data_IF_160699370601
#
_entry.id   IF_160699370601
#
_cell.length_a   1.000
_cell.length_b   1.000
_cell.length_c   1.000
_cell.angle_alpha   90.00
_cell.angle_beta   90.00
_cell.angle_gamma   90.00
#
_symmetry.space_group_name_H-M   'P 1'
#
loop_
_entity.id
_entity.type
_entity.pdbx_description
1 polymer ?
#
# COMPACT_ATOMS: atom_id res chain seq x y z
N UNK A 1 -19.35 -17.56 -2.84
CA UNK A 1 -17.75 -16.51 -2.86
C UNK A 1 -18.22 -15.66 -4.02
N UNK A 2 -17.74 -14.58 -4.01
CA UNK A 2 -17.86 -13.68 -5.25
C UNK A 2 -16.85 -13.75 -6.47
N UNK A 3 -16.82 -13.99 -7.20
CA UNK A 3 -15.57 -14.32 -8.41
C UNK A 3 -15.06 -13.36 -8.18
N UNK A 4 -13.52 -13.44 -7.83
CA UNK A 4 -12.22 -12.65 -7.73
C UNK A 4 -11.99 -11.79 -8.60
N UNK A 5 -12.36 -10.80 -9.36
CA UNK A 5 -11.90 -10.39 -10.78
C UNK A 5 -10.28 -11.03 -10.81
N UNK A 6 -9.81 -11.17 -12.26
CA UNK A 6 -8.33 -11.63 -12.70
C UNK A 6 -7.71 -10.05 -12.14
N UNK A 7 -8.65 -9.04 -12.52
CA UNK A 7 -8.06 -7.77 -12.40
C UNK A 7 -8.44 -6.90 -11.04
N UNK A 8 -8.28 -7.59 -10.15
CA UNK A 8 -8.62 -6.53 -8.69
C UNK A 8 -7.60 -6.82 -7.26
N UNK A 9 -7.08 -5.71 -7.47
CA UNK A 9 -5.93 -5.76 -6.40
C UNK A 9 -6.39 -5.69 -5.17
N UNK A 10 -6.97 -6.39 -3.49
CA UNK A 10 -7.41 -6.05 -2.32
C UNK A 10 -6.03 -5.39 -1.50
N UNK A 11 -6.35 -4.05 -1.75
CA UNK A 11 -5.51 -3.59 -0.46
C UNK A 11 -5.39 -3.43 1.15
N UNK A 12 -4.54 -3.66 1.72
CA UNK A 12 -4.57 -3.86 3.30
C UNK A 12 -3.78 -2.46 3.83
N UNK A 13 -5.20 -1.27 4.51
CA UNK A 13 -4.11 -0.35 5.20
C UNK A 13 -3.35 -1.09 6.61
N UNK A 14 -2.12 -0.47 6.39
CA UNK A 14 -1.34 -0.63 7.22
C UNK A 14 -0.58 0.54 8.24
N UNK A 15 -0.51 0.75 8.96
CA UNK A 15 -0.10 1.11 10.40
C UNK A 15 1.32 0.66 11.28
N UNK A 16 2.05 2.33 11.72
CA UNK A 16 2.54 2.11 12.93
C UNK A 16 2.48 2.14 13.98
N UNK A 17 3.04 2.28 15.52
CA UNK A 17 3.20 1.61 16.39
C UNK A 17 4.14 2.20 17.18
N UNK A 18 3.92 2.32 18.65
CA UNK A 18 4.64 3.23 19.28
C UNK A 18 5.02 1.71 19.75
N UNK A 19 6.31 0.74 20.18
CA UNK A 19 7.04 -0.18 20.98
C UNK A 19 6.43 -0.74 22.09
N UNK A 20 6.31 0.21 22.74
CA UNK A 20 5.23 -0.17 23.93
C UNK A 20 3.50 -0.57 24.00
N UNK A 21 3.33 -0.02 22.82
CA UNK A 21 1.70 -0.13 22.35
C UNK A 21 1.24 -1.74 21.57
N UNK A 22 0.26 -1.86 22.56
CA UNK A 22 -0.31 -3.68 21.60
C UNK A 22 -1.46 -2.57 21.25
N UNK A 23 -2.05 -3.64 20.00
CA UNK A 23 -2.74 -3.94 19.24
C UNK A 23 -3.34 -5.22 19.03
N UNK A 24 -4.19 -5.29 19.57
CA UNK A 24 -4.72 -6.82 19.26
C UNK A 24 -6.25 -7.23 18.68
N UNK A 25 -6.34 -6.10 18.49
CA UNK A 25 -8.42 -5.67 18.35
C UNK A 25 -8.53 -4.35 17.55
N UNK A 26 -9.77 -4.24 16.57
CA UNK A 26 -9.97 -2.92 16.07
C UNK A 26 -10.09 -1.69 16.98
N UNK A 27 -11.21 -2.25 18.24
CA UNK A 27 -11.09 -1.36 19.03
C UNK A 27 -10.03 -0.47 19.74
N UNK A 28 -8.92 -1.41 19.77
CA UNK A 28 -7.58 -0.56 20.43
C UNK A 28 -6.46 -0.12 19.48
N UNK A 29 -6.60 -0.67 17.72
CA UNK A 29 -6.22 0.02 17.08
C UNK A 29 -7.28 1.69 17.02
N UNK A 30 -8.32 1.73 16.91
CA UNK A 30 -8.82 2.88 16.73
C UNK A 30 -8.57 3.86 18.22
N UNK A 31 -8.55 3.38 19.35
CA UNK A 31 -8.17 4.40 21.00
C UNK A 31 -6.44 5.09 20.20
N UNK A 32 -6.19 3.97 19.88
CA UNK A 32 -4.17 4.34 20.17
C UNK A 32 -4.05 4.92 18.72
N UNK A 33 -4.95 5.00 17.57
CA UNK A 33 -4.50 5.79 16.50
C UNK A 33 -5.14 7.46 17.02
N UNK A 34 -6.49 7.64 17.39
CA UNK A 34 -6.94 8.95 18.17
C UNK A 34 -5.94 9.28 18.70
N UNK A 35 -5.56 8.04 20.08
CA UNK A 35 -4.47 9.40 21.00
C UNK A 35 -2.91 9.41 20.57
N UNK A 36 -3.21 9.23 18.98
CA UNK A 36 -1.55 9.44 18.58
C UNK A 36 -0.24 8.42 18.82
N UNK A 37 -0.63 7.07 19.36
CA UNK A 37 0.15 6.24 19.80
C UNK A 37 0.56 5.66 18.28
N UNK A 38 -0.39 5.04 17.30
CA UNK A 38 -0.54 4.48 16.39
C UNK A 38 -1.05 6.00 14.73
N UNK A 39 -0.11 5.45 14.09
CA UNK A 39 0.01 6.18 12.78
C UNK A 39 -0.36 5.38 11.80
N UNK A 40 -0.88 6.39 10.56
CA UNK A 40 -0.03 5.49 9.33
C UNK A 40 1.05 5.19 8.81
N UNK A 41 1.01 4.33 8.40
CA UNK A 41 2.35 3.46 7.74
C UNK A 41 3.18 4.69 6.65
N UNK A 42 4.25 4.94 7.36
CA UNK A 42 5.30 5.77 6.48
C UNK A 42 5.02 7.33 6.73
N UNK A 43 4.11 7.83 7.76
CA UNK A 43 3.24 8.97 7.51
C UNK A 43 4.36 10.26 7.77
N UNK A 44 5.61 10.00 7.85
CA UNK A 44 6.56 10.81 7.82
C UNK A 44 6.61 11.31 5.65
N UNK A 45 6.33 10.25 5.22
CA UNK A 45 6.24 10.58 3.88
C UNK A 45 5.04 10.58 3.19
N UNK A 46 3.64 10.61 3.36
CA UNK A 46 2.21 10.71 3.35
C UNK A 46 2.31 11.25 2.32
N UNK A 47 2.74 12.34 1.52
CA UNK A 47 2.28 13.25 0.34
C UNK A 47 2.96 11.98 -0.77
N UNK A 48 4.05 11.55 -0.75
CA UNK A 48 4.37 11.04 -2.09
C UNK A 48 4.00 9.58 -1.97
N UNK A 49 3.37 8.87 -0.83
CA UNK A 49 3.18 7.14 -0.93
C UNK A 49 1.75 6.87 -0.05
N UNK A 50 1.26 7.30 0.59
CA UNK A 50 0.31 6.69 1.22
C UNK A 50 -0.78 7.44 1.23
N UNK A 51 -0.64 8.94 0.90
CA UNK A 51 -2.06 9.81 1.03
C UNK A 51 -3.21 9.55 0.28
N UNK A 52 -3.26 8.14 -0.16
CA UNK A 52 -4.46 7.46 -1.28
C UNK A 52 -5.05 7.00 -0.35
N UNK A 53 -4.96 6.57 0.43
CA UNK A 53 -6.19 5.87 1.43
C UNK A 53 -7.20 7.47 2.17
N UNK A 54 -7.95 6.94 2.36
CA UNK A 54 -9.41 7.99 3.60
C UNK A 54 -9.21 6.75 4.40
N UNK A 55 -8.53 7.10 5.36
CA UNK A 55 -8.65 6.38 6.46
C UNK A 55 -9.52 6.95 7.52
N UNK A 56 -9.87 8.00 7.90
CA UNK A 56 -11.39 8.83 8.14
C UNK A 56 -12.66 7.85 7.78
N UNK A 57 -12.58 7.34 6.54
CA UNK A 57 -13.79 6.53 5.80
C UNK A 57 -13.43 5.08 5.61
N UNK A 58 -11.86 4.93 6.02
CA UNK A 58 -12.11 3.40 6.37
C UNK A 58 -12.60 2.59 7.96
N UNK A 59 -11.79 3.94 8.96
CA UNK A 59 -12.40 3.60 9.76
C UNK A 59 -14.11 3.73 10.55
N UNK A 60 -14.91 4.63 9.74
CA UNK A 60 -16.19 4.52 10.11
C UNK A 60 -16.90 3.03 9.30
N UNK A 61 -15.91 2.65 8.42
CA UNK A 61 -17.06 1.29 7.56
C UNK A 61 -16.21 0.44 8.48
N UNK A 62 -14.85 0.26 8.86
CA UNK A 62 -14.40 -0.87 9.87
C UNK A 62 -14.93 -0.68 11.59
N UNK A 63 -15.74 0.41 11.58
CA UNK A 63 -16.26 0.66 13.21
C UNK A 63 -17.74 0.06 12.75
N UNK A 64 -18.88 -0.14 11.88
CA UNK A 64 -19.81 -0.86 11.22
C UNK A 64 -19.89 -2.06 10.88
N UNK A 65 -18.58 -2.49 10.47
CA UNK A 65 -18.79 -4.28 10.45
C UNK A 65 -17.49 -4.40 11.00
N UNK A 66 -16.71 -4.60 11.82
CA UNK A 66 -15.50 -4.75 12.52
C UNK A 66 -15.29 -6.69 12.33
N UNK A 67 -16.26 -7.46 12.25
CA UNK A 67 -15.81 -8.90 11.71
C UNK A 67 -16.12 -9.46 10.92
N UNK A 68 -16.44 -8.55 9.40
CA UNK A 68 -16.78 -8.63 8.45
C UNK A 68 -15.40 -7.98 7.30
N UNK A 69 -15.06 -8.78 6.59
CA UNK A 69 -13.92 -8.06 5.19
C UNK A 69 -14.78 -7.91 4.67
N UNK A 70 -15.03 -6.00 3.90
CA UNK A 70 -15.82 -6.37 2.31
C UNK A 70 -14.73 -5.08 1.84
N UNK A 71 -14.82 -4.48 0.69
CA UNK A 71 -14.57 -3.77 -0.31
C UNK A 71 -15.16 -2.61 0.12
N UNK A 72 -14.38 -1.87 1.41
CA UNK A 72 -14.70 -0.44 1.72
C UNK A 72 -15.18 0.62 1.08
N UNK A 73 -13.66 0.99 -0.20
CA UNK A 73 -14.14 1.89 -1.49
C UNK A 73 -13.03 1.54 -2.09
N UNK A 74 -13.05 2.16 -3.14
CA UNK A 74 -12.01 2.19 -4.22
C UNK A 74 -10.65 3.28 -4.51
N UNK A 75 -9.34 2.82 -4.35
CA UNK A 75 -8.26 4.41 -4.76
C UNK A 75 -8.25 4.28 -6.45
N UNK A 76 -8.46 5.69 -7.09
CA UNK A 76 -7.57 5.26 -8.26
C UNK A 76 -6.16 5.79 -8.23
N UNK A 77 -5.83 5.23 -9.06
CA UNK A 77 -4.40 5.34 -8.69
C UNK A 77 -3.93 6.36 -9.25
N UNK A 78 -2.66 6.72 -8.66
CA UNK A 78 -1.72 7.91 -8.69
C UNK A 78 -0.08 7.45 -8.64
N UNK A 79 0.25 8.09 -9.33
CA UNK A 79 1.71 8.14 -9.50
C UNK A 79 2.96 7.69 -7.68
N UNK A 80 4.05 6.35 -7.72
CA UNK A 80 4.48 6.47 -6.87
C UNK A 80 3.66 5.18 -5.34
N UNK A 81 2.17 5.55 -5.94
CA UNK A 81 2.25 4.64 -4.82
C UNK A 81 2.09 3.39 -4.30
N UNK A 82 2.31 2.60 -3.32
CA UNK A 82 3.28 1.67 -3.05
C UNK A 82 2.36 0.89 -1.71
N UNK A 83 1.22 0.40 -1.98
CA UNK A 83 0.50 -0.52 -1.08
C UNK A 83 1.01 -2.03 -0.54
N UNK A 84 0.16 -2.09 0.46
CA UNK A 84 -0.10 -3.54 0.84
C UNK A 84 -1.36 -4.25 0.12
N UNK A 85 -1.03 -5.32 -0.82
CA UNK A 85 -2.11 -5.88 -1.39
C UNK A 85 -2.21 -7.36 -1.35
N UNK A 86 -3.46 -7.76 -1.55
CA UNK A 86 -3.78 -9.39 -2.31
C UNK A 86 -4.11 -9.41 -3.40
N UNK A 87 -3.50 -10.52 -4.45
CA UNK A 87 -4.55 -10.80 -5.57
C UNK A 87 -4.36 -12.20 -6.27
N UNK A 88 -4.37 -12.15 -7.50
CA UNK A 88 -4.62 -13.28 -8.54
C UNK A 88 -2.88 -13.37 -8.57
N UNK A 89 -2.43 -14.65 -7.80
CA UNK A 89 -0.82 -14.94 -8.17
C UNK A 89 -0.88 -14.99 -9.97
N UNK A 90 -1.75 -15.40 -10.30
CA UNK A 90 -1.81 -15.77 -11.66
C UNK A 90 -2.26 -15.00 -12.71
N UNK A 91 -2.29 -13.60 -11.73
CA UNK A 91 -2.53 -12.17 -13.00
C UNK A 91 -1.75 -11.13 -12.59
N UNK A 92 -1.19 -11.17 -11.05
CA UNK A 92 -0.45 -9.70 -10.61
C UNK A 92 1.08 -9.82 -11.35
N UNK A 93 1.22 -8.56 -11.82
CA UNK A 93 2.85 -8.69 -12.48
C UNK A 93 3.73 -9.15 -11.61
N UNK A 94 4.65 -9.86 -12.12
CA UNK A 94 5.62 -10.29 -11.37
C UNK A 94 6.19 -8.89 -11.00
N UNK A 95 7.24 -9.09 -10.08
CA UNK A 95 8.31 -8.08 -9.25
C UNK A 95 8.88 -7.99 -10.35
N UNK A 96 9.75 -6.80 -10.61
CA UNK A 96 11.36 -6.65 -11.56
C UNK A 96 12.60 -6.74 -10.70
N UNK A 97 13.42 -7.95 -11.02
CA UNK A 97 14.63 -8.44 -10.44
C UNK A 97 15.67 -7.35 -10.49
N UNK A 98 15.52 -6.31 -11.20
CA UNK A 98 16.38 -5.54 -11.66
C UNK A 98 16.66 -4.83 -10.11
N UNK A 99 15.59 -4.15 -9.37
CA UNK A 99 15.11 -3.61 -8.57
C UNK A 99 15.92 -4.34 -7.06
N UNK A 100 17.15 -4.09 -6.40
CA UNK A 100 17.69 -4.51 -5.40
C UNK A 100 17.25 -4.06 -4.01
N UNK A 101 17.18 -4.28 -3.12
CA UNK A 101 16.98 -3.38 -1.87
C UNK A 101 16.14 -2.63 -1.51
N UNK A 102 16.07 -1.68 -0.94
CA UNK A 102 15.36 -0.85 -0.19
C UNK A 102 14.48 -0.18 -1.80
N UNK A 103 13.12 0.50 -1.74
CA UNK A 103 12.85 1.68 -2.65
C UNK A 103 12.01 0.73 -4.19
N UNK A 104 11.16 1.54 -4.56
CA UNK A 104 10.18 1.42 -6.05
C UNK A 104 10.11 0.31 -6.60
N UNK A 105 10.55 -0.83 -5.73
CA UNK A 105 10.18 -2.43 -5.85
C UNK A 105 8.70 -2.57 -5.93
N UNK A 106 7.96 -2.57 -5.00
CA UNK A 106 6.66 -2.10 -4.95
C UNK A 106 6.14 -1.23 -5.91
N UNK A 107 6.09 0.05 -5.87
CA UNK A 107 5.68 1.04 -6.15
C UNK A 107 5.71 0.51 -8.33
N UNK A 108 7.22 -0.29 -8.46
CA UNK A 108 6.93 -0.45 -10.18
C UNK A 108 5.70 -1.53 -10.24
N UNK A 109 5.71 -2.70 -9.63
CA UNK A 109 4.93 -3.73 -10.04
C UNK A 109 3.44 -2.66 -9.64
N UNK A 110 3.11 -2.03 -9.01
CA UNK A 110 1.86 -1.47 -8.47
C UNK A 110 1.46 -0.79 -9.94
N UNK A 111 2.60 0.30 -10.22
CA UNK A 111 2.51 0.99 -11.68
C UNK A 111 2.02 -0.11 -12.69
N UNK A 112 2.63 -1.62 -12.99
CA UNK A 112 2.16 -2.02 -13.84
C UNK A 112 0.96 -2.69 -13.90
N UNK A 113 0.34 -2.73 -12.70
CA UNK A 113 -0.95 -2.99 -12.34
C UNK A 113 -1.88 -2.06 -12.61
N UNK A 114 -1.72 -1.09 -12.07
CA UNK A 114 -2.66 0.30 -12.80
C UNK A 114 -2.35 0.39 -14.37
N UNK A 115 -1.24 -0.12 -14.91
CA UNK A 115 -1.01 0.34 -16.36
C UNK A 115 -1.94 -0.87 -16.89
N UNK A 116 -2.39 -2.22 -16.38
CA UNK A 116 -2.99 -3.16 -16.97
C UNK A 116 -4.49 -3.16 -16.42
N UNK A 117 -5.08 -1.39 -15.83
CA UNK A 117 -6.08 -1.44 -15.28
C UNK A 117 -6.64 -2.47 -14.41
N UNK A 118 -6.12 -2.86 -13.69
CA UNK A 118 -6.00 -3.44 -12.69
C UNK A 118 -6.93 -2.18 -11.15
N UNK A 119 -7.90 -3.07 -10.65
CA UNK A 119 -8.57 -1.88 -9.76
C UNK A 119 -8.12 -2.11 -8.19
N UNK A 120 -8.43 -0.81 -7.38
CA UNK A 120 -7.64 -0.81 -6.40
C UNK A 120 -8.44 -0.74 -5.15
N UNK A 121 -8.76 -1.97 -4.39
CA UNK A 121 -10.23 -2.02 -3.88
C UNK A 121 -9.30 -2.26 -2.03
N UNK A 122 -9.95 -1.14 -1.26
CA UNK A 122 -9.35 -0.81 -0.19
C UNK A 122 -10.33 -2.18 0.92
N UNK A 123 -10.18 -3.07 1.70
CA UNK A 123 -10.31 -3.84 2.65
C UNK A 123 -11.11 -3.50 3.75
N UNK A 124 -12.00 -3.25 4.59
CA UNK A 124 -12.16 -3.31 5.80
C UNK A 124 -11.57 -4.24 7.12
N UNK A 125 -11.81 -4.00 8.10
CA UNK A 125 -11.76 -5.04 8.99
C UNK A 125 -10.65 -6.02 8.78
N UNK A 126 -9.26 -5.64 8.16
CA UNK A 126 -8.28 -6.19 7.75
C UNK A 126 -7.01 -5.11 7.81
N UNK A 127 -6.08 -5.41 8.59
CA UNK A 127 -5.10 -4.05 8.90
C UNK A 127 -3.53 -4.78 8.81
N UNK A 128 -2.40 -4.40 8.76
CA UNK A 128 -1.15 -4.66 9.30
C UNK A 128 -0.66 -3.70 10.52
N UNK A 129 -0.29 -4.18 11.41
CA UNK A 129 0.45 -3.21 12.33
C UNK A 129 1.94 -3.92 12.52
N UNK A 130 3.10 -2.60 12.01
CA UNK A 130 4.14 -2.78 11.88
C UNK A 130 4.84 -1.98 13.16
N UNK A 131 5.95 -2.69 14.04
CA UNK A 131 6.26 -2.27 14.62
C UNK A 131 7.60 -1.33 15.44
N UNK A 132 6.85 0.02 15.59
CA UNK A 132 8.24 1.02 15.46
C UNK A 132 7.70 2.12 14.85
N UNK A 133 7.52 2.94 14.98
CA UNK A 133 7.13 4.39 13.56
C UNK A 133 8.49 4.60 13.13
N UNK A 134 8.93 4.75 11.86
CA UNK A 134 9.82 5.06 10.88
C UNK A 134 9.54 6.55 10.65
N UNK A 135 10.81 6.99 10.33
CA UNK A 135 11.12 8.55 10.08
C UNK A 135 11.99 8.36 8.74
N UNK A 136 12.66 9.80 8.47
CA UNK A 136 13.02 9.78 7.01
C UNK A 136 14.60 8.74 6.96
N UNK A 137 15.11 9.01 7.63
CA UNK A 137 16.45 8.15 7.85
C UNK A 137 16.56 7.30 8.52
N UNK A 138 15.01 6.25 8.42
CA UNK A 138 14.86 4.75 8.10
C UNK A 138 15.34 4.30 6.64
N UNK A 139 14.89 5.28 5.37
CA UNK A 139 14.89 4.76 4.13
C UNK A 139 16.12 4.25 3.54
N UNK A 140 15.96 3.95 2.73
CA UNK A 140 17.71 3.53 1.71
C UNK A 140 18.21 4.66 1.69
N UNK A 141 19.55 4.32 1.56
CA UNK A 141 20.64 5.46 1.49
C UNK A 141 20.42 5.90 -0.39
N UNK A 142 20.59 7.28 -0.64
CA UNK A 142 20.72 8.06 -1.28
C UNK A 142 20.91 7.66 -2.45
N UNK A 143 21.83 7.00 -3.10
CA UNK A 143 22.70 6.09 -4.12
C UNK A 143 21.65 4.89 -4.89
N UNK A 144 21.22 4.39 -3.72
CA UNK A 144 20.21 3.27 -3.85
C UNK A 144 19.22 3.65 -4.29
N UNK A 145 18.04 4.79 -3.69
CA UNK A 145 17.15 5.48 -4.22
C UNK A 145 17.30 5.76 -5.44
N UNK A 146 18.45 6.64 -5.63
CA UNK A 146 18.44 7.03 -7.19
C UNK A 146 18.76 6.08 -8.26
N UNK A 147 19.19 4.78 -7.82
CA UNK A 147 20.00 4.01 -9.10
C UNK A 147 17.63 3.29 -9.38
N UNK A 148 17.19 2.78 -8.15
CA UNK A 148 16.15 2.73 -7.85
C UNK A 148 15.08 3.48 -8.71
N UNK A 149 15.10 4.83 -8.27
CA UNK A 149 14.72 5.81 -9.43
C UNK A 149 14.69 5.81 -11.03
N UNK A 150 16.00 5.26 -11.14
CA UNK A 150 16.40 5.63 -12.91
C UNK A 150 15.67 4.04 -13.00
N UNK A 151 15.79 3.07 -12.39
CA UNK A 151 15.08 1.78 -12.92
C UNK A 151 13.45 2.04 -13.26
N UNK A 152 12.77 2.58 -12.28
CA UNK A 152 11.35 2.56 -12.26
C UNK A 152 11.26 3.57 -13.34
N UNK A 153 11.94 5.07 -13.74
CA UNK A 153 11.80 5.36 -15.16
C UNK A 153 12.17 4.41 -16.48
N UNK A 154 12.82 4.14 -16.39
CA UNK A 154 13.17 2.90 -17.44
C UNK A 154 12.07 2.02 -17.30
N UNK A 155 11.58 1.00 -16.79
CA UNK A 155 10.37 0.64 -16.54
C UNK A 155 9.02 1.10 -17.10
N UNK A 156 8.78 1.96 -16.55
CA UNK A 156 7.92 3.08 -17.40
C UNK A 156 7.38 3.30 -18.65
N UNK A 157 8.44 3.56 -19.35
CA UNK A 157 9.33 3.62 -21.00
C UNK A 157 8.77 2.41 -21.48
N UNK A 158 9.77 1.04 -20.89
CA UNK A 158 9.23 -0.48 -21.07
C UNK A 158 8.13 -0.77 -21.12
N UNK A 159 6.98 -0.11 -20.28
CA UNK A 159 5.75 -0.83 -20.28
C UNK A 159 4.67 0.19 -21.10
N UNK A 160 4.99 1.38 -21.81
CA UNK A 160 4.52 1.95 -22.77
C UNK A 160 4.19 1.44 -24.10
N UNK A 161 5.74 0.70 -24.22
CA UNK A 161 6.34 0.13 -25.54
C UNK A 161 5.42 -0.87 -25.66
N UNK A 162 5.22 -2.19 -23.83
CA UNK A 162 5.19 -3.41 -23.76
C UNK A 162 3.34 -3.09 -24.30
N UNK A 163 2.66 -2.25 -23.70
CA UNK A 163 1.39 -2.04 -23.79
C UNK A 163 0.58 -0.95 -24.92
N UNK A 164 1.18 -0.62 -25.93
CA UNK A 164 0.84 0.47 -26.82
C UNK A 164 0.52 2.03 -26.12
N UNK A 165 0.49 2.34 -24.90
CA UNK A 165 0.05 3.28 -24.35
C UNK A 165 0.84 4.45 -24.44
#
# INVERSE_FOLDING_TARGET
MSDLSNKDLYLIPVFEKESSTQINSFPQLDENYQNGKVQMFHAWCTEWCYSFYDFPKWFEKTKKNPKSTEVGYKIKYKLSFEPYYLGRLDAIPFYDIRFRGYGYNKVAQCYEAAVQNFTFNVLTSVWLVHDGIKNETDGPGATQQKFNQYLFNLKKRELKNKYLL
#
